data_IF_721354796894
#
_entry.id   IF_721354796894
#
_cell.length_a   1.000
_cell.length_b   1.000
_cell.length_c   1.000
_cell.angle_alpha   90.00
_cell.angle_beta   90.00
_cell.angle_gamma   90.00
#
_symmetry.space_group_name_H-M   'P 1'
#
loop_
_entity.id
_entity.type
_entity.pdbx_description
1 polymer ?
#
# COMPACT_ATOMS: atom_id res chain seq x y z
N UNK A 1 42.62 23.23 0.85
CA UNK A 1 41.72 23.02 0.40
C UNK A 1 42.04 21.92 -0.79
N UNK A 2 41.05 20.92 -0.78
CA UNK A 2 41.00 19.92 -1.50
C UNK A 2 39.46 19.64 -1.59
N UNK A 3 38.76 19.94 -2.14
CA UNK A 3 36.95 19.56 -2.48
C UNK A 3 36.92 18.06 -1.98
N UNK A 4 36.88 18.15 -1.17
CA UNK A 4 35.58 16.19 -1.23
C UNK A 4 34.23 16.42 -0.73
N UNK A 5 33.51 17.45 -1.20
CA UNK A 5 32.04 17.47 -1.48
C UNK A 5 31.44 16.51 -2.30
N UNK A 6 30.56 15.94 -2.12
CA UNK A 6 29.84 15.38 -3.06
C UNK A 6 30.28 13.89 -4.60
N UNK A 7 30.17 12.96 -4.01
CA UNK A 7 29.95 12.11 -4.66
C UNK A 7 29.03 11.04 -4.66
N UNK A 8 27.73 11.56 -3.13
CA UNK A 8 26.62 10.64 -2.64
C UNK A 8 25.45 11.04 -3.50
N UNK A 9 24.99 12.39 -3.62
CA UNK A 9 23.99 12.99 -4.66
C UNK A 9 24.49 12.24 -5.81
N UNK A 10 25.05 12.04 -6.32
CA UNK A 10 24.53 11.54 -7.88
C UNK A 10 24.01 9.96 -7.70
N UNK A 11 24.97 8.95 -6.83
CA UNK A 11 24.76 7.71 -6.24
C UNK A 11 23.13 7.70 -5.58
N UNK A 12 22.99 8.59 -5.09
CA UNK A 12 21.28 8.70 -4.11
C UNK A 12 20.58 8.94 -5.03
N UNK A 13 20.60 9.25 -6.05
CA UNK A 13 19.48 10.00 -7.06
C UNK A 13 19.47 9.00 -7.99
N UNK A 14 20.39 8.17 -8.64
CA UNK A 14 20.61 6.57 -9.45
C UNK A 14 19.76 5.62 -8.25
N UNK A 15 20.03 5.55 -7.20
CA UNK A 15 19.63 4.43 -5.97
C UNK A 15 18.47 4.87 -5.65
N UNK A 16 17.94 5.81 -5.94
CA UNK A 16 16.19 6.45 -5.98
C UNK A 16 15.22 6.05 -6.82
N UNK A 17 16.01 6.23 -7.88
CA UNK A 17 15.47 5.88 -9.25
C UNK A 17 15.17 4.65 -9.22
N UNK A 18 16.46 3.91 -9.48
CA UNK A 18 16.00 2.45 -9.55
C UNK A 18 15.60 1.79 -8.52
N UNK A 19 15.19 2.41 -7.10
CA UNK A 19 14.51 1.57 -6.54
C UNK A 19 13.01 2.31 -6.70
N UNK A 20 12.43 3.30 -7.14
CA UNK A 20 11.29 3.51 -7.50
C UNK A 20 10.86 2.94 -8.64
N UNK A 21 11.79 2.00 -9.55
CA UNK A 21 11.47 1.19 -10.72
C UNK A 21 11.37 -0.25 -10.12
N UNK A 22 12.06 -0.79 -8.75
CA UNK A 22 12.04 -1.98 -8.15
C UNK A 22 10.43 -2.04 -7.27
N UNK A 23 10.03 -0.78 -6.99
CA UNK A 23 8.82 -0.88 -6.14
C UNK A 23 7.46 -0.34 -6.62
N UNK A 24 7.86 0.28 -8.15
CA UNK A 24 6.66 0.49 -8.80
C UNK A 24 6.37 -0.97 -9.38
N UNK A 25 4.96 -1.08 -9.51
CA UNK A 25 4.12 -2.36 -9.82
C UNK A 25 3.30 -2.00 -11.02
N UNK A 26 3.42 -2.33 -12.27
CA UNK A 26 2.49 -2.15 -13.42
C UNK A 26 1.11 -2.28 -13.05
N UNK A 27 0.68 -1.06 -13.53
CA UNK A 27 -0.77 -0.73 -13.35
C UNK A 27 -1.54 -1.68 -13.49
N UNK A 28 -0.93 -2.36 -14.63
CA UNK A 28 -1.73 -3.83 -15.13
C UNK A 28 -2.08 -5.20 -13.69
N UNK A 29 -0.96 -5.34 -13.31
CA UNK A 29 -0.69 -5.83 -11.99
C UNK A 29 -1.55 -5.65 -10.88
N UNK A 30 -1.61 -4.49 -10.61
CA UNK A 30 -2.08 -4.05 -8.88
C UNK A 30 -3.40 -3.77 -9.26
N UNK A 31 -4.36 -4.13 -10.47
CA UNK A 31 -5.97 -3.97 -10.91
C UNK A 31 -6.15 -5.80 -10.38
N UNK A 32 -5.05 -6.41 -10.91
CA UNK A 32 -5.35 -7.98 -10.65
C UNK A 32 -5.20 -8.44 -9.33
N UNK A 33 -4.24 -8.07 -8.56
CA UNK A 33 -3.94 -8.38 -6.78
C UNK A 33 -5.00 -8.17 -6.43
N UNK A 34 -5.66 -6.84 -6.88
CA UNK A 34 -6.98 -7.12 -5.98
C UNK A 34 -8.57 -8.10 -6.82
N UNK A 35 -8.33 -8.75 -7.92
CA UNK A 35 -8.89 -9.72 -8.45
C UNK A 35 -8.93 -11.14 -7.82
N UNK A 36 -7.38 -11.05 -7.30
CA UNK A 36 -7.68 -12.62 -6.84
C UNK A 36 -7.30 -12.15 -4.91
N UNK A 37 -7.78 -12.72 -4.38
CA UNK A 37 -8.49 -13.57 -2.73
C UNK A 37 -9.74 -14.27 -3.69
N UNK A 38 -10.11 -15.31 -4.05
CA UNK A 38 -11.09 -16.16 -3.13
C UNK A 38 -10.51 -16.71 -2.21
N UNK A 39 -10.71 -16.30 -0.85
CA UNK A 39 -10.55 -16.50 0.14
C UNK A 39 -11.35 -18.07 0.58
N UNK A 40 -10.15 -19.04 0.55
CA UNK A 40 -9.93 -20.52 0.88
C UNK A 40 -10.68 -20.46 2.15
N UNK A 41 -11.56 -19.59 2.94
CA UNK A 41 -11.88 -19.74 3.96
C UNK A 41 -13.06 -21.30 3.41
N UNK A 42 -13.08 -22.09 4.22
CA UNK A 42 -14.21 -23.45 4.02
C UNK A 42 -15.13 -22.61 4.93
N UNK A 43 -16.25 -22.28 3.40
CA UNK A 43 -17.72 -21.55 3.29
C UNK A 43 -18.19 -23.24 4.04
N UNK A 44 -19.07 -22.89 5.03
CA UNK A 44 -19.91 -24.34 5.25
C UNK A 44 -21.18 -24.29 4.12
N UNK A 45 -21.00 -25.50 3.42
CA UNK A 45 -21.94 -26.01 2.29
C UNK A 45 -23.32 -25.33 2.57
N UNK A 46 -23.84 -24.32 2.67
CA UNK A 46 -25.18 -24.00 2.62
C UNK A 46 -25.60 -23.56 0.66
N UNK A 47 -26.27 -24.41 0.31
CA UNK A 47 -26.60 -24.36 -1.18
C UNK A 47 -27.38 -23.81 -1.26
N UNK A 48 -27.60 -22.19 -1.16
CA UNK A 48 -28.92 -21.42 -2.01
C UNK A 48 -28.84 -20.10 -2.62
N UNK A 49 -29.00 -19.94 -3.73
CA UNK A 49 -28.71 -18.93 -4.61
C UNK A 49 -29.01 -17.51 -3.80
N UNK A 50 -28.39 -16.62 -4.28
CA UNK A 50 -28.03 -15.20 -3.73
C UNK A 50 -29.88 -14.50 -3.90
N UNK A 51 -30.05 -14.49 -2.71
CA UNK A 51 -31.28 -13.51 -2.75
C UNK A 51 -30.96 -12.04 -2.37
N UNK A 52 -32.15 -11.29 -3.01
CA UNK A 52 -31.70 -9.79 -2.92
C UNK A 52 -31.51 -9.45 -1.22
N UNK A 53 -32.12 -10.43 -0.23
CA UNK A 53 -32.41 -10.40 1.34
C UNK A 53 -30.76 -10.61 1.79
N UNK A 54 -29.65 -11.72 1.29
CA UNK A 54 -29.07 -12.23 1.79
C UNK A 54 -27.74 -10.81 1.25
N UNK A 55 -28.20 -10.26 -0.01
CA UNK A 55 -27.13 -8.80 -0.74
C UNK A 55 -27.32 -8.05 0.10
N UNK A 56 -28.77 -7.84 0.81
CA UNK A 56 -29.17 -6.50 1.86
C UNK A 56 -28.04 -6.83 3.54
N UNK A 57 -28.50 -7.26 3.94
CA UNK A 57 -27.46 -8.01 4.56
C UNK A 57 -26.30 -8.18 4.87
N UNK A 58 -25.96 -9.06 3.51
CA UNK A 58 -23.83 -8.94 3.40
C UNK A 58 -23.76 -6.81 3.48
N UNK A 59 -24.35 -6.05 2.44
CA UNK A 59 -23.51 -4.87 2.46
C UNK A 59 -23.97 -4.03 3.52
N UNK A 60 -24.87 -4.57 4.63
CA UNK A 60 -25.10 -3.66 5.88
C UNK A 60 -24.62 -4.13 6.71
N UNK A 61 -23.57 -5.66 6.68
CA UNK A 61 -22.76 -5.43 7.47
C UNK A 61 -20.82 -5.10 7.20
N UNK A 62 -21.26 -5.08 5.52
CA UNK A 62 -20.18 -3.77 4.97
C UNK A 62 -20.06 -2.63 5.60
N UNK A 63 -21.46 -2.25 5.62
CA UNK A 63 -21.45 -0.85 6.14
C UNK A 63 -21.04 -0.26 7.47
N UNK A 64 -21.33 -1.60 8.58
CA UNK A 64 -20.88 -1.61 9.77
C UNK A 64 -19.39 -1.85 10.38
N UNK A 65 -18.62 -2.74 9.29
CA UNK A 65 -17.01 -2.63 9.08
C UNK A 65 -16.72 -2.06 7.94
N UNK A 66 -16.61 -0.91 7.64
CA UNK A 66 -16.14 -0.46 6.50
C UNK A 66 -14.95 -0.08 6.11
N UNK A 67 -13.78 -0.42 7.33
CA UNK A 67 -12.44 -0.67 7.57
C UNK A 67 -11.84 -2.05 6.74
N UNK A 68 -12.75 -2.51 6.74
CA UNK A 68 -12.32 -3.93 6.25
C UNK A 68 -13.14 -4.15 5.24
N UNK A 69 -14.04 -3.22 4.21
CA UNK A 69 -14.99 -3.75 3.11
C UNK A 69 -14.14 -3.31 1.73
N UNK A 70 -13.51 -4.48 1.16
CA UNK A 70 -13.46 -4.78 0.33
C UNK A 70 -14.78 -3.32 -1.08
N UNK A 71 -14.16 -2.68 -1.94
CA UNK A 71 -14.53 -1.47 -2.96
C UNK A 71 -15.05 -3.01 -4.17
N UNK A 72 -14.39 -3.92 -4.19
CA UNK A 72 -14.59 -4.68 -5.43
C UNK A 72 -15.94 -5.47 -4.65
N UNK A 73 -15.97 -6.11 -3.31
CA UNK A 73 -17.01 -6.69 -2.82
C UNK A 73 -18.29 -5.99 -2.85
N UNK A 74 -18.25 -4.88 -2.44
CA UNK A 74 -19.46 -3.93 -2.69
C UNK A 74 -19.71 -3.56 -4.13
N UNK A 75 -18.94 -3.02 -5.38
CA UNK A 75 -19.66 -3.08 -6.65
C UNK A 75 -20.10 -4.83 -7.26
N UNK A 76 -19.47 -6.17 -6.56
CA UNK A 76 -20.07 -7.11 -7.01
C UNK A 76 -21.74 -7.02 -6.02
N UNK A 77 -21.55 -6.98 -5.14
CA UNK A 77 -23.20 -6.94 -4.94
C UNK A 77 -23.93 -6.36 -5.29
N UNK A 78 -23.44 -4.91 -5.70
CA UNK A 78 -24.46 -4.13 -6.46
C UNK A 78 -24.58 -4.20 -7.82
N UNK A 79 -23.49 -4.82 -8.53
CA UNK A 79 -24.14 -5.73 -9.61
C UNK A 79 -25.06 -7.13 -9.57
N UNK A 80 -24.98 -7.89 -8.43
CA UNK A 80 -25.82 -8.84 -8.18
C UNK A 80 -26.95 -8.16 -7.61
N UNK A 81 -27.12 -7.05 -6.88
CA UNK A 81 -28.30 -6.62 -6.26
C UNK A 81 -29.48 -6.36 -7.44
N UNK A 82 -29.02 -5.50 -8.59
CA UNK A 82 -29.79 -4.70 -9.40
C UNK A 82 -30.07 -6.11 -10.81
N UNK A 83 -29.30 -7.43 -11.01
CA UNK A 83 -29.70 -8.32 -11.88
C UNK A 83 -30.73 -9.21 -11.47
N UNK A 84 -30.50 -9.12 -10.19
CA UNK A 84 -32.25 -10.20 -9.31
C UNK A 84 -33.03 -9.47 -9.77
N UNK A 85 -32.99 -7.79 -9.13
CA UNK A 85 -34.25 -6.91 -9.19
C UNK A 85 -34.54 -6.48 -10.10
N UNK A 86 -33.83 -6.70 -11.40
CA UNK A 86 -33.99 -6.21 -12.90
C UNK A 86 -35.01 -7.82 -12.96
N UNK A 87 -34.39 -8.77 -13.36
CA UNK A 87 -34.92 -10.02 -13.38
C UNK A 87 -36.95 -10.19 -12.66
N UNK A 88 -36.18 -10.06 -11.75
CA UNK A 88 -37.79 -9.64 -10.58
C UNK A 88 -39.09 -9.02 -11.45
N UNK A 89 -38.61 -7.67 -11.95
CA UNK A 89 -39.23 -6.76 -12.27
C UNK A 89 -39.78 -7.60 -13.76
N UNK A 90 -38.98 -7.88 -14.42
CA UNK A 90 -39.55 -8.12 -15.73
C UNK A 90 -40.35 -9.59 -15.86
N UNK A 91 -40.04 -10.60 -14.63
CA UNK A 91 -41.28 -11.42 -14.37
C UNK A 91 -42.50 -11.20 -13.77
N UNK A 92 -42.56 -10.23 -12.53
CA UNK A 92 -43.81 -9.65 -12.20
C UNK A 92 -44.59 -8.89 -13.42
N UNK A 93 -43.38 -8.42 -14.33
CA UNK A 93 -43.97 -7.60 -15.97
C UNK A 93 -44.81 -8.64 -16.54
N UNK A 94 -44.48 -9.60 -16.71
CA UNK A 94 -44.57 -10.37 -17.46
C UNK A 94 -46.23 -11.41 -16.95
N UNK A 95 -45.97 -11.47 -15.54
CA UNK A 95 -47.39 -11.93 -15.08
C UNK A 95 -48.18 -11.21 -15.23
N UNK A 96 -48.54 -9.68 -14.88
CA UNK A 96 -49.70 -8.91 -14.95
C UNK A 96 -49.79 -8.88 -16.82
N UNK A 97 -49.09 -9.01 -17.51
CA UNK A 97 -49.38 -9.16 -18.93
C UNK A 97 -50.35 -9.96 -19.08
N UNK A 98 -49.90 -11.42 -18.63
CA UNK A 98 -50.58 -12.51 -18.83
C UNK A 98 -52.20 -12.89 -18.31
N UNK A 99 -52.00 -11.83 -17.03
CA UNK A 99 -53.24 -12.20 -15.96
C UNK A 99 -54.41 -10.86 -17.19
N UNK A 100 -54.19 -10.38 -18.21
CA UNK A 100 -54.86 -9.85 -18.86
C UNK A 100 -54.49 -8.32 -18.75
N UNK A 101 -53.37 -7.79 -17.82
CA UNK A 101 -53.42 -6.45 -17.55
C UNK A 101 -52.72 -5.91 -18.82
N UNK A 102 -52.46 -4.47 -19.44
CA UNK A 102 -51.68 -3.93 -20.33
C UNK A 102 -50.29 -3.26 -19.63
N UNK A 103 -49.40 -3.44 -20.68
CA UNK A 103 -48.17 -3.08 -20.04
C UNK A 103 -48.02 -1.62 -19.88
N UNK A 104 -48.87 -0.90 -19.99
CA UNK A 104 -49.07 0.83 -20.20
C UNK A 104 -49.44 0.36 -18.16
N UNK A 105 -50.37 -0.19 -17.81
CA UNK A 105 -50.69 -0.31 -16.16
C UNK A 105 -50.16 -0.71 -15.14
N UNK A 106 -48.81 -1.28 -15.40
CA UNK A 106 -48.02 -1.96 -14.96
C UNK A 106 -47.10 -0.55 -14.07
N UNK A 107 -47.56 -0.85 -12.87
CA UNK A 107 -46.58 -0.42 -11.69
C UNK A 107 -46.21 -1.55 -10.47
N UNK A 108 -44.85 -1.15 -10.82
CA UNK A 108 -44.04 -2.10 -9.80
C UNK A 108 -44.00 -1.67 -7.74
N UNK A 109 -44.93 -2.43 -6.99
CA UNK A 109 -45.12 -1.84 -5.91
C UNK A 109 -44.08 -2.63 -5.03
N UNK A 110 -44.20 -3.90 -5.14
CA UNK A 110 -42.79 -4.87 -3.99
C UNK A 110 -41.52 -4.45 -3.82
N UNK A 111 -41.02 -4.10 -5.73
CA UNK A 111 -39.81 -4.31 -5.91
C UNK A 111 -39.06 -2.87 -5.32
N UNK A 112 -39.86 -1.90 -5.38
CA UNK A 112 -39.07 -0.86 -4.50
C UNK A 112 -38.87 -0.56 -3.02
N UNK A 113 -39.20 -1.38 -2.34
CA UNK A 113 -38.91 -1.32 -1.00
C UNK A 113 -37.23 -1.79 -0.26
N UNK A 114 -37.42 -2.85 -1.23
CA UNK A 114 -35.92 -3.44 -1.10
C UNK A 114 -34.64 -2.55 -1.60
N UNK A 115 -35.15 -1.69 -2.71
CA UNK A 115 -34.40 -0.96 -3.57
C UNK A 115 -34.19 0.34 -3.08
N UNK A 116 -34.96 0.66 -1.99
CA UNK A 116 -34.77 1.89 -1.28
C UNK A 116 -34.05 1.66 -0.42
N UNK A 117 -34.30 0.49 0.67
CA UNK A 117 -33.35 -0.04 1.63
C UNK A 117 -31.90 -0.19 0.84
N UNK A 118 -31.56 -0.76 -0.29
CA UNK A 118 -30.44 -1.00 -0.79
C UNK A 118 -29.68 0.14 -1.12
N UNK A 119 -30.72 1.46 -1.42
CA UNK A 119 -29.94 2.49 -1.98
C UNK A 119 -29.49 3.36 -0.64
N UNK A 120 -30.18 3.45 0.42
CA UNK A 120 -30.21 3.89 1.75
C UNK A 120 -28.72 3.65 2.32
N UNK A 121 -28.63 2.24 2.31
CA UNK A 121 -27.43 1.18 2.84
C UNK A 121 -25.88 2.09 1.72
N UNK A 122 -26.22 1.62 0.58
CA UNK A 122 -25.10 2.28 -0.07
C UNK A 122 -25.11 3.72 0.13
N UNK A 123 -25.96 4.58 0.02
CA UNK A 123 -25.61 6.13 0.47
C UNK A 123 -24.58 6.11 1.70
N UNK A 124 -25.16 5.55 2.76
CA UNK A 124 -24.32 5.57 3.85
C UNK A 124 -22.90 5.14 3.72
N UNK A 125 -22.55 3.62 2.80
CA UNK A 125 -21.43 3.08 2.72
C UNK A 125 -20.38 4.00 1.69
N UNK A 126 -21.22 5.37 1.08
CA UNK A 126 -20.84 6.29 0.51
C UNK A 126 -19.72 7.13 1.33
N UNK A 127 -21.09 7.56 2.29
CA UNK A 127 -20.31 8.83 3.19
C UNK A 127 -19.54 8.35 3.94
N UNK A 128 -19.77 7.05 4.45
CA UNK A 128 -18.61 6.41 5.54
C UNK A 128 -17.38 6.01 5.13
N UNK A 129 -17.00 5.96 3.60
CA UNK A 129 -15.93 5.75 3.04
C UNK A 129 -15.21 7.01 2.35
N UNK A 130 -16.10 8.08 2.18
CA UNK A 130 -16.05 9.22 2.13
C UNK A 130 -15.38 10.35 3.49
N UNK A 131 -15.56 9.95 4.62
CA UNK A 131 -15.40 10.33 6.07
C UNK A 131 -13.97 9.33 6.05
N UNK A 132 -13.62 8.20 5.58
CA UNK A 132 -12.45 7.66 6.15
C UNK A 132 -11.51 7.75 4.98
N UNK A 133 -11.47 8.26 4.10
CA UNK A 133 -10.37 8.68 2.96
C UNK A 133 -10.35 10.58 3.28
N UNK A 134 -11.23 11.07 3.83
CA UNK A 134 -10.89 12.05 4.49
C UNK A 134 -10.20 12.14 5.72
N UNK A 135 -10.20 11.47 6.62
CA UNK A 135 -9.37 11.31 7.82
C UNK A 135 -8.18 10.99 7.61
N UNK A 136 -8.04 9.74 6.41
CA UNK A 136 -6.83 9.34 5.98
C UNK A 136 -5.47 10.29 5.78
N UNK A 137 -5.99 11.33 4.67
CA UNK A 137 -5.92 12.17 4.16
C UNK A 137 -5.21 13.28 5.34
N UNK A 138 -6.44 13.70 5.74
CA UNK A 138 -5.95 14.59 7.50
C UNK A 138 -5.12 14.08 8.21
N UNK A 139 -4.91 12.71 8.11
CA UNK A 139 -3.73 12.14 8.71
C UNK A 139 -2.44 12.21 7.70
N UNK A 140 -2.47 12.02 6.84
CA UNK A 140 -1.24 11.94 5.87
C UNK A 140 -0.44 13.80 5.85
N UNK A 141 -1.50 14.64 5.95
CA UNK A 141 -1.33 16.10 5.84
C UNK A 141 -0.64 16.24 7.53
N UNK A 142 -1.44 15.82 8.57
CA UNK A 142 -0.69 15.74 10.23
C UNK A 142 0.64 15.13 9.93
N UNK A 143 0.88 13.94 9.88
CA UNK A 143 2.69 13.64 9.47
C UNK A 143 3.26 14.33 8.69
N UNK A 144 2.88 14.93 7.63
CA UNK A 144 3.51 15.98 6.51
C UNK A 144 4.04 16.86 7.94
N UNK A 145 3.49 17.59 8.30
CA UNK A 145 3.95 18.79 9.02
C UNK A 145 4.21 17.93 10.14
N UNK A 146 4.60 16.97 10.93
CA UNK A 146 5.56 16.40 11.79
C UNK A 146 6.79 16.32 11.02
N UNK A 147 6.80 15.64 9.57
CA UNK A 147 8.10 15.31 9.18
C UNK A 147 8.73 16.63 8.79
N UNK A 148 7.82 17.77 8.29
CA UNK A 148 8.56 19.09 8.04
C UNK A 148 9.43 19.53 9.79
N UNK A 149 8.59 19.33 10.56
CA UNK A 149 9.19 19.87 12.03
C UNK A 149 10.58 18.97 12.26
N UNK A 150 10.65 18.03 11.83
CA UNK A 150 11.70 16.44 12.31
C UNK A 150 12.65 17.21 11.33
N UNK A 151 12.51 17.89 10.15
CA UNK A 151 13.63 18.48 9.23
C UNK A 151 14.58 19.66 9.50
N UNK A 152 13.82 20.51 10.04
CA UNK A 152 14.03 21.73 11.21
C UNK A 152 14.49 21.54 12.05
N UNK A 153 14.02 20.96 12.96
CA UNK A 153 15.08 19.99 14.06
C UNK A 153 16.48 20.14 13.77
N UNK A 154 16.21 19.26 12.98
CA UNK A 154 17.77 18.28 12.34
C UNK A 154 18.37 19.55 11.53
N UNK A 155 17.87 20.63 11.18
CA UNK A 155 19.07 21.68 10.50
C UNK A 155 19.65 22.52 12.02
N UNK A 156 18.35 22.78 12.29
CA UNK A 156 18.74 23.45 13.29
C UNK A 156 20.24 22.64 14.63
N UNK A 157 20.12 21.62 14.47
CA UNK A 157 20.69 20.84 15.36
C UNK A 157 22.59 20.37 14.77
N UNK A 158 22.21 20.82 13.35
CA UNK A 158 23.77 20.87 12.60
C UNK A 158 23.94 22.36 12.54
N UNK A 159 23.52 22.90 12.75
CA UNK A 159 23.83 24.26 12.76
C UNK A 159 24.27 24.84 14.34
N UNK A 160 24.31 24.11 15.54
CA UNK A 160 24.25 24.49 17.09
C UNK A 160 25.72 23.74 17.05
N UNK A 161 26.78 24.68 17.45
CA UNK A 161 28.15 24.12 17.88
C UNK A 161 27.91 23.52 19.50
N UNK A 162 27.34 23.22 20.04
CA UNK A 162 26.66 22.44 21.23
C UNK A 162 27.24 20.92 21.76
N UNK A 163 27.15 20.28 22.98
CA UNK A 163 27.70 19.19 23.11
C UNK A 163 27.54 18.39 22.51
N UNK A 164 28.23 17.61 21.46
CA UNK A 164 28.62 16.21 20.46
C UNK A 164 27.70 15.53 21.32
N UNK A 165 27.86 14.78 22.56
CA UNK A 165 27.21 13.84 22.94
C UNK A 165 25.58 14.24 23.59
N UNK A 166 25.10 15.10 24.01
CA UNK A 166 23.44 15.91 23.50
C UNK A 166 23.02 15.43 22.14
N UNK A 167 23.84 16.56 21.12
CA UNK A 167 23.24 16.63 20.31
C UNK A 167 23.37 15.07 18.96
N UNK A 168 23.59 14.15 19.68
CA UNK A 168 23.89 13.10 19.00
C UNK A 168 22.39 12.46 19.53
N UNK A 169 21.85 12.37 21.15
CA UNK A 169 21.24 11.96 21.30
C UNK A 169 19.75 12.11 20.98
N UNK A 170 19.56 13.68 20.62
CA UNK A 170 18.63 14.49 20.11
C UNK A 170 18.25 13.62 18.43
N UNK A 171 19.17 13.60 18.00
CA UNK A 171 19.77 12.86 16.91
C UNK A 171 19.09 11.53 16.63
N UNK A 172 18.84 10.71 17.22
CA UNK A 172 18.60 9.71 17.01
C UNK A 172 16.77 9.64 18.03
N UNK A 173 16.43 10.73 18.65
CA UNK A 173 15.60 10.63 19.18
C UNK A 173 14.54 11.24 17.55
N UNK A 174 14.97 12.29 17.20
CA UNK A 174 14.55 12.89 15.77
C UNK A 174 14.53 11.60 14.67
N UNK A 175 15.18 11.04 14.49
CA UNK A 175 15.28 9.55 13.72
C UNK A 175 14.83 8.60 14.16
N UNK A 176 14.11 8.38 15.15
CA UNK A 176 13.01 7.73 15.22
C UNK A 176 11.73 8.08 15.97
N UNK A 177 11.53 9.17 15.62
CA UNK A 177 10.55 10.21 15.69
C UNK A 177 9.93 10.19 13.85
N UNK A 178 11.09 10.09 13.41
CA UNK A 178 10.65 10.26 12.02
C UNK A 178 9.94 9.11 11.39
N UNK A 179 10.96 7.79 11.60
CA UNK A 179 10.60 6.36 11.46
C UNK A 179 8.99 5.91 11.88
N UNK A 180 8.86 6.09 13.27
CA UNK A 180 7.73 6.59 13.53
C UNK A 180 6.42 7.20 13.14
N UNK A 181 7.10 8.35 12.28
CA UNK A 181 5.58 9.28 12.17
C UNK A 181 5.44 8.47 10.40
N UNK A 182 3.66 8.39 10.66
CA UNK A 182 3.16 7.25 9.40
C UNK A 182 3.51 8.00 8.10
N UNK A 183 2.65 7.70 6.88
CA UNK A 183 2.37 8.17 5.25
C UNK A 183 2.45 9.31 5.66
N UNK A 184 2.99 9.91 4.53
CA UNK A 184 2.51 11.28 3.80
C UNK A 184 1.77 11.04 2.67
N UNK A 185 1.61 12.82 1.97
CA UNK A 185 0.90 12.86 0.75
C UNK A 185 1.98 12.39 -0.22
N UNK A 186 1.51 11.37 -1.22
CA UNK A 186 2.34 10.25 -2.03
C UNK A 186 3.14 11.32 -2.82
N UNK A 187 2.57 12.94 -3.34
CA UNK A 187 3.43 13.92 -3.78
C UNK A 187 3.88 14.92 -3.34
N UNK A 188 4.41 13.86 -1.89
CA UNK A 188 5.63 14.89 -0.92
C UNK A 188 6.40 13.87 -0.36
N UNK A 189 6.47 12.46 -1.01
CA UNK A 189 7.52 11.77 0.31
C UNK A 189 8.63 11.89 -0.35
N UNK A 190 9.12 12.33 -1.84
CA UNK A 190 10.38 12.16 -2.15
C UNK A 190 10.88 13.40 -1.63
N UNK A 191 10.27 14.67 -1.95
CA UNK A 191 10.76 16.04 -1.78
C UNK A 191 11.13 15.84 -0.27
N UNK A 192 10.12 15.42 0.62
CA UNK A 192 10.66 15.02 2.36
C UNK A 192 11.76 13.92 2.22
N UNK A 193 11.90 13.44 1.58
CA UNK A 193 12.95 12.26 2.22
C UNK A 193 13.91 12.95 1.15
N UNK A 194 14.27 13.89 0.18
CA UNK A 194 15.72 13.99 -0.26
C UNK A 194 16.10 15.03 0.94
N UNK A 195 14.98 15.95 1.31
CA UNK A 195 15.41 17.09 2.46
C UNK A 195 15.71 16.56 4.07
N UNK A 196 15.41 15.45 4.01
CA UNK A 196 15.88 14.33 5.04
C UNK A 196 17.18 14.02 5.07
N UNK A 197 17.50 13.45 4.29
CA UNK A 197 18.74 12.71 3.98
C UNK A 197 19.94 13.95 4.05
N UNK A 198 20.07 14.74 2.98
CA UNK A 198 20.30 16.21 3.24
C UNK A 198 20.90 16.63 4.34
N UNK A 199 19.98 16.41 5.35
CA UNK A 199 20.33 16.70 7.30
C UNK A 199 21.18 15.67 7.68
N UNK A 200 20.71 14.69 7.59
CA UNK A 200 21.16 13.58 8.09
C UNK A 200 22.73 13.50 7.71
N UNK A 201 22.89 13.70 6.02
CA UNK A 201 24.12 13.73 6.00
C UNK A 201 25.40 14.78 6.50
N UNK A 202 24.72 15.99 6.49
CA UNK A 202 25.31 17.05 7.25
C UNK A 202 25.57 16.90 8.95
N UNK A 203 24.66 16.22 9.33
CA UNK A 203 25.22 16.06 10.57
C UNK A 203 25.96 14.58 11.23
N UNK A 204 26.27 13.55 9.82
CA UNK A 204 26.85 12.94 10.00
C UNK A 204 28.70 13.55 9.71
N UNK A 205 28.49 14.70 8.85
CA UNK A 205 29.78 15.44 8.76
C UNK A 205 30.65 16.50 9.86
N UNK A 206 29.60 16.76 10.82
CA UNK A 206 29.40 17.13 11.83
C UNK A 206 30.10 16.14 12.61
N UNK A 207 29.01 15.06 12.99
CA UNK A 207 30.01 13.90 14.02
C UNK A 207 30.95 13.33 13.35
N UNK A 208 32.05 14.01 12.32
CA UNK A 208 33.12 13.11 11.48
C UNK A 208 34.22 14.25 12.82
N UNK A 209 33.91 14.97 13.56
CA UNK A 209 34.64 15.57 14.10
C UNK A 209 35.07 14.16 15.45
N UNK A 210 33.79 13.48 16.05
CA UNK A 210 33.58 12.37 16.64
C UNK A 210 33.39 10.89 16.60
N UNK A 211 34.86 10.44 16.09
CA UNK A 211 34.71 9.06 15.48
C UNK A 211 34.27 8.01 15.85
N UNK A 212 33.66 7.87 17.37
CA UNK A 212 33.90 6.58 18.11
C UNK A 212 31.96 6.58 17.55
N UNK A 213 31.00 7.17 17.78
CA UNK A 213 29.56 7.68 17.61
C UNK A 213 29.47 7.23 16.19
N UNK A 214 29.95 7.90 15.34
CA UNK A 214 29.91 7.71 13.55
C UNK A 214 30.08 5.99 13.21
N UNK A 215 31.15 5.90 13.64
CA UNK A 215 32.15 3.98 13.33
C UNK A 215 30.73 3.01 14.10
N UNK A 216 30.35 3.44 15.71
CA UNK A 216 29.69 2.54 15.48
C UNK A 216 28.60 2.52 15.07
N UNK A 217 27.51 3.65 14.83
CA UNK A 217 26.49 3.97 13.95
C UNK A 217 26.57 2.77 13.03
N UNK A 218 27.90 2.98 11.76
CA UNK A 218 27.74 2.43 10.72
C UNK A 218 27.78 0.94 10.95
N UNK A 219 28.82 0.70 11.70
CA UNK A 219 28.29 -0.91 11.99
C UNK A 219 26.88 -1.54 12.00
N UNK A 220 26.15 -0.53 13.11
CA UNK A 220 24.58 -1.11 13.50
C UNK A 220 23.78 -1.00 12.28
N UNK A 221 24.11 0.13 11.21
CA UNK A 221 23.47 0.15 10.28
C UNK A 221 23.89 -1.00 9.16
N UNK A 222 24.67 -0.97 9.05
CA UNK A 222 25.40 -2.27 8.63
C UNK A 222 24.97 -3.81 8.67
N UNK A 223 24.50 -3.95 9.93
CA UNK A 223 24.39 -5.22 10.75
C UNK A 223 22.59 -5.10 10.14
N UNK A 224 22.30 -3.57 10.15
CA UNK A 224 20.41 -4.45 9.92
C UNK A 224 20.13 -4.44 8.48
N UNK A 225 21.53 -3.65 7.91
CA UNK A 225 20.70 -3.89 6.14
C UNK A 225 21.45 -5.35 5.61
N UNK A 226 22.25 -5.98 6.39
CA UNK A 226 22.34 -7.54 6.22
C UNK A 226 21.38 -8.13 6.49
N UNK A 227 20.90 -7.95 7.46
CA UNK A 227 19.76 -8.86 8.17
C UNK A 227 18.21 -8.68 6.92
N UNK A 228 18.78 -7.48 6.71
CA UNK A 228 17.36 -6.85 5.68
C UNK A 228 17.44 -7.38 4.06
N UNK A 229 19.24 -8.07 4.02
CA UNK A 229 19.18 -8.52 2.58
C UNK A 229 18.64 -9.61 2.92
N UNK A 230 19.50 -10.73 3.91
CA UNK A 230 18.38 -11.74 4.45
C UNK A 230 17.23 -12.39 4.34
N UNK A 231 16.32 -11.30 4.98
CA UNK A 231 15.13 -11.23 4.85
C UNK A 231 14.51 -11.16 3.27
N UNK A 232 14.99 -10.55 2.68
CA UNK A 232 14.43 -10.31 1.25
C UNK A 232 15.14 -11.75 0.27
N UNK A 233 16.32 -12.05 0.69
CA UNK A 233 16.75 -13.80 0.41
C UNK A 233 15.67 -14.70 0.72
N UNK A 234 15.23 -14.60 1.79
CA UNK A 234 13.98 -15.61 2.35
C UNK A 234 12.93 -15.43 1.51
N UNK A 235 12.25 -14.23 1.36
CA UNK A 235 11.42 -14.05 0.70
C UNK A 235 11.64 -14.90 -1.04
N UNK A 236 12.46 -14.95 -1.27
CA UNK A 236 12.38 -15.60 -2.75
C UNK A 236 11.90 -17.22 -2.72
N UNK A 237 12.09 -17.40 -1.09
CA UNK A 237 11.87 -19.08 -1.23
C UNK A 237 10.46 -19.32 -0.70
N UNK A 238 9.55 -18.07 -0.06
CA UNK A 238 8.05 -17.93 0.58
C UNK A 238 7.08 -18.31 -0.62
N UNK A 239 6.01 -19.25 -0.40
CA UNK A 239 5.25 -19.71 -1.55
C UNK A 239 4.33 -18.98 -1.60
N UNK A 240 3.81 -17.77 -0.94
CA UNK A 240 2.78 -17.10 -1.37
C UNK A 240 3.74 -15.72 -2.42
N UNK A 241 3.67 -15.43 -3.28
CA UNK A 241 4.11 -14.25 -3.58
C UNK A 241 3.65 -13.23 -3.33
N UNK A 242 2.65 -12.92 -3.16
CA UNK A 242 1.57 -11.66 -3.03
C UNK A 242 2.17 -11.24 -1.86
N UNK A 243 1.95 -12.16 -0.91
CA UNK A 243 2.43 -11.92 0.34
C UNK A 243 4.09 -11.17 0.34
N UNK A 244 4.65 -11.93 0.16
CA UNK A 244 6.13 -11.95 -0.31
C UNK A 244 6.66 -10.49 -1.04
N UNK A 245 5.68 -9.86 -2.13
CA UNK A 245 6.05 -8.81 -2.78
C UNK A 245 5.37 -8.02 -1.74
N UNK A 246 4.05 -7.90 -0.72
CA UNK A 246 4.22 -6.77 0.61
C UNK A 246 4.72 -6.83 1.67
N UNK A 247 5.76 -7.63 1.84
CA UNK A 247 6.37 -8.00 2.46
C UNK A 247 8.10 -7.65 1.85
N UNK A 248 8.00 -8.20 1.03
CA UNK A 248 9.18 -6.78 0.25
C UNK A 248 9.24 -5.10 0.40
N UNK A 249 7.94 -4.67 -0.07
CA UNK A 249 7.70 -3.05 0.07
C UNK A 249 8.17 -2.77 1.67
N UNK A 250 7.70 -3.37 2.56
CA UNK A 250 8.14 -3.03 3.88
C UNK A 250 9.48 -2.79 4.08
N UNK A 251 10.04 -3.80 3.49
CA UNK A 251 11.88 -4.13 3.73
C UNK A 251 12.91 -2.96 2.73
N UNK A 252 12.01 -2.75 1.95
CA UNK A 252 12.76 -1.49 0.73
C UNK A 252 12.18 -0.09 2.15
N UNK A 253 11.46 -0.15 2.39
CA UNK A 253 11.23 0.87 3.09
C UNK A 253 12.20 0.90 4.51
N UNK A 254 12.27 0.02 5.45
CA UNK A 254 12.76 -0.12 6.44
C UNK A 254 14.72 0.20 5.66
N UNK A 255 14.83 -0.76 4.59
CA UNK A 255 16.37 -0.31 4.18
C UNK A 255 16.76 1.13 4.26
N UNK A 256 15.84 1.64 3.11
CA UNK A 256 16.03 3.43 3.06
C UNK A 256 16.03 3.97 4.25
N UNK A 257 15.09 3.35 4.99
CA UNK A 257 15.14 4.56 7.09
C UNK A 257 16.45 4.57 7.25
N UNK A 258 17.47 2.94 7.48
CA UNK A 258 18.09 2.15 7.73
C UNK A 258 19.67 3.49 7.24
N UNK A 259 20.34 4.49 8.09
CA UNK A 259 21.27 4.68 7.58
C UNK A 259 22.48 4.75 7.09
N UNK A 260 23.44 5.49 6.89
CA UNK A 260 24.24 5.33 5.72
C UNK A 260 25.54 4.60 6.71
N UNK A 261 26.49 3.44 5.66
CA UNK A 261 27.55 2.73 5.96
C UNK A 261 28.35 2.98 5.67
N UNK A 262 29.92 2.71 5.59
CA UNK A 262 30.83 2.87 4.89
C UNK A 262 31.09 3.04 3.82
N UNK A 263 31.88 4.14 2.58
CA UNK A 263 31.89 3.89 1.67
C UNK A 263 32.10 2.72 0.76
N UNK A 264 33.31 1.74 1.25
CA UNK A 264 33.56 0.49 0.70
C UNK A 264 32.39 -0.57 0.86
N UNK A 265 31.77 -0.37 1.45
CA UNK A 265 30.38 -1.56 1.85
C UNK A 265 29.04 -0.98 1.17
N UNK A 266 28.68 0.34 1.34
CA UNK A 266 27.42 1.18 0.49
C UNK A 266 27.27 0.31 -1.19
N UNK A 267 27.91 0.37 -1.63
CA UNK A 267 27.84 -0.65 -3.17
C UNK A 267 27.13 -1.83 -2.75
N UNK A 268 28.16 -2.49 -2.83
CA UNK A 268 28.27 -3.93 -2.08
C UNK A 268 26.55 -4.58 -1.59
N UNK A 269 26.45 -3.94 -0.04
CA UNK A 269 25.01 -3.97 0.33
C UNK A 269 24.07 -3.64 -0.06
N UNK A 270 23.87 -2.21 -1.43
CA UNK A 270 22.43 -2.34 -1.82
C UNK A 270 22.96 -2.91 -3.25
N UNK A 271 23.82 -3.35 -4.21
CA UNK A 271 23.74 -4.43 -5.02
C UNK A 271 22.90 -5.88 -4.31
N UNK A 272 23.22 -6.63 -3.34
CA UNK A 272 23.33 -7.71 -3.14
C UNK A 272 21.52 -7.58 -2.55
N UNK A 273 20.96 -6.14 -1.78
CA UNK A 273 19.27 -6.01 -2.02
C UNK A 273 18.88 -5.69 -2.87
N UNK A 274 19.22 -5.34 -3.84
CA UNK A 274 18.86 -5.02 -5.18
C UNK A 274 18.98 -6.93 -6.10
N UNK A 275 19.29 -7.32 -6.37
CA UNK A 275 19.79 -8.43 -6.47
C UNK A 275 18.37 -9.30 -5.98
N UNK A 276 18.51 -9.15 -5.00
CA UNK A 276 17.34 -9.97 -4.04
C UNK A 276 16.00 -9.50 -4.28
N UNK A 277 15.95 -8.33 -4.26
CA UNK A 277 14.42 -7.50 -4.94
C UNK A 277 14.01 -8.09 -6.12
N UNK A 278 14.92 -8.05 -7.65
CA UNK A 278 14.25 -8.59 -8.22
C UNK A 278 14.18 -9.41 -8.32
N UNK A 279 14.59 -10.59 -7.93
CA UNK A 279 14.04 -11.74 -8.00
C UNK A 279 12.71 -12.44 -7.53
N UNK A 280 12.65 -11.62 -6.76
CA UNK A 280 11.11 -11.32 -5.91
C UNK A 280 9.89 -10.87 -6.64
N UNK A 281 10.49 -9.89 -7.61
CA UNK A 281 9.69 -8.91 -8.02
C UNK A 281 9.18 -9.87 -9.52
N UNK A 282 10.71 -10.57 -9.90
CA UNK A 282 10.44 -11.56 -11.26
C UNK A 282 9.37 -12.93 -10.91
N UNK A 283 9.42 -13.06 -9.86
CA UNK A 283 8.90 -14.20 -9.08
C UNK A 283 7.14 -13.96 -9.53
N UNK A 284 6.87 -12.55 -8.78
CA UNK A 284 5.71 -12.27 -8.58
C UNK A 284 5.00 -11.50 -10.13
N UNK A 285 6.25 -10.94 -10.87
CA UNK A 285 5.54 -10.91 -12.07
C UNK A 285 5.18 -11.74 -13.12
N UNK A 286 5.92 -13.17 -12.71
CA UNK A 286 5.37 -14.44 -13.57
C UNK A 286 4.16 -15.22 -12.93
N UNK A 287 3.80 -15.01 -11.62
CA UNK A 287 2.67 -15.92 -11.46
C UNK A 287 1.55 -14.94 -11.90
N UNK A 288 1.59 -13.59 -12.24
CA UNK A 288 0.14 -12.96 -12.24
C UNK A 288 0.36 -13.16 -14.45
N UNK A 289 1.47 -13.51 -15.27
CA UNK A 289 1.92 -13.85 -16.60
C UNK A 289 1.01 -15.05 -16.42
N UNK A 290 1.33 -16.02 -15.57
CA UNK A 290 0.74 -17.35 -16.00
C UNK A 290 -0.74 -17.39 -15.25
N UNK A 291 -1.06 -16.82 -14.67
CA UNK A 291 -2.94 -16.77 -13.89
C UNK A 291 -3.50 -15.69 -15.58
N UNK A 292 -2.79 -14.88 -16.16
CA UNK A 292 -3.53 -14.56 -17.53
C UNK A 292 -3.50 -15.45 -18.48
N UNK A 293 -2.10 -16.11 -18.70
CA UNK A 293 -2.26 -17.41 -19.76
C UNK A 293 -3.44 -18.28 -19.69
N UNK A 294 -3.10 -18.74 -18.38
CA UNK A 294 -4.57 -19.66 -17.66
C UNK A 294 -6.30 -19.31 -18.25
N UNK A 295 -6.00 -18.00 -17.52
CA UNK A 295 -7.36 -17.43 -17.86
C UNK A 295 -7.73 -16.89 -18.94
N UNK A 296 -7.11 -16.46 -19.85
CA UNK A 296 -7.26 -16.96 -21.42
C UNK A 296 -7.26 -18.10 -21.94
N UNK A 297 -7.22 -19.00 -21.70
CA UNK A 297 -7.07 -20.51 -22.19
C UNK A 297 -8.44 -21.17 -21.89
N UNK A 298 -9.04 -20.97 -20.79
CA UNK A 298 -10.75 -21.05 -19.97
C UNK A 298 -11.32 -20.22 -20.79
N UNK A 299 -11.41 -19.15 -20.82
CA UNK A 299 -12.30 -18.15 -21.93
C UNK A 299 -12.15 -18.50 -23.65
N UNK A 300 -10.89 -19.31 -24.18
CA UNK A 300 -11.06 -19.66 -25.45
C UNK A 300 -11.52 -20.81 -25.53
N UNK A 301 -11.56 -21.81 -24.30
CA UNK A 301 -12.16 -23.40 -24.50
C UNK A 301 -13.91 -23.40 -23.87
N UNK A 302 -14.18 -21.87 -23.94
CA UNK A 302 -15.56 -21.40 -23.53
C UNK A 302 -16.45 -21.08 -24.78
N UNK A 303 -15.70 -20.78 -25.83
CA UNK A 303 -16.44 -19.54 -26.92
C UNK A 303 -16.09 -20.81 -28.14
#
# INVERSE_FOLDING_TARGET
MTNSHDTTQPLMEENLEEEKKLTEVPEDLETEVSVEEPSTEEQPKTTSKPTKESILKRVKELADDIEKASKQELDSLKQAFYRIHNAELEEDKKKFIEAGGKEEDYVPSLSNEQENEFRNIMAVVREKRGALAAREEKQKEENLQAKLTIIEKLKELAESSEDTGKSYNEFKRLQQEWISTGQVPQGKVNEIWRSYQLHIEKFYDILRLNHEFRDYDFRKNLEIKTRLCEAVEKLAEEPDVVSAFHQLQKLHQEFRETGPVTKELRNEIWERFKVASTDVNRRYQKHFDELRETEQQNLDQKT
#
